data_IF_731237563848
#
_entry.id   IF_731237563848
#
_cell.length_a   1.000
_cell.length_b   1.000
_cell.length_c   1.000
_cell.angle_alpha   90.00
_cell.angle_beta   90.00
_cell.angle_gamma   90.00
#
_symmetry.space_group_name_H-M   'P 1'
#
loop_
_entity.id
_entity.type
_entity.pdbx_description
1 polymer ?
#
# COMPACT_ATOMS: atom_id res chain seq x y z
N UNK A 1 4.65 5.36 -10.89
CA UNK A 1 3.10 4.67 -11.17
C UNK A 1 2.50 6.21 -10.45
N UNK A 2 1.42 6.52 -11.26
CA UNK A 2 0.20 7.75 -10.60
C UNK A 2 0.02 7.60 -9.41
N UNK A 3 0.14 8.56 -8.25
CA UNK A 3 -0.10 8.97 -6.62
C UNK A 3 -1.17 9.59 -6.71
N UNK A 4 -2.61 9.01 -6.39
CA UNK A 4 -3.99 9.40 -6.46
C UNK A 4 -4.06 10.35 -5.40
N UNK A 5 -4.55 11.31 -5.51
CA UNK A 5 -4.94 12.65 -4.27
C UNK A 5 -6.18 11.51 -3.76
N UNK A 6 -6.00 11.24 -2.21
CA UNK A 6 -7.01 10.21 -1.36
C UNK A 6 -8.30 11.34 -1.10
N UNK A 7 -7.98 12.73 -1.32
CA UNK A 7 -8.80 13.72 -1.01
C UNK A 7 -9.85 14.38 -1.57
N UNK A 8 -9.87 13.76 -2.65
CA UNK A 8 -10.85 13.88 -4.26
C UNK A 8 -12.07 13.34 -4.47
N UNK A 9 -12.51 13.48 -5.91
CA UNK A 9 -13.77 12.65 -6.00
C UNK A 9 -13.15 11.37 -7.16
N UNK A 10 -13.70 10.33 -6.97
CA UNK A 10 -12.74 9.02 -7.76
C UNK A 10 -13.05 9.64 -8.90
N UNK A 11 -13.45 10.20 -9.52
CA UNK A 11 -13.94 10.55 -11.08
C UNK A 11 -13.04 11.09 -12.03
N UNK A 12 -12.11 11.93 -10.85
CA UNK A 12 -10.52 12.73 -11.42
C UNK A 12 -9.73 12.37 -11.46
N UNK A 13 -9.70 10.83 -10.42
CA UNK A 13 -8.62 10.22 -10.26
C UNK A 13 -8.39 8.46 -11.15
N UNK A 14 -9.74 8.28 -11.81
CA UNK A 14 -9.70 6.87 -12.67
C UNK A 14 -10.74 7.11 -13.82
N UNK A 15 -10.42 6.40 -14.52
CA UNK A 15 -10.74 6.86 -15.92
C UNK A 15 -11.42 5.21 -16.65
N UNK A 16 -12.71 5.00 -16.94
CA UNK A 16 -12.95 3.68 -17.19
C UNK A 16 -11.98 3.04 -17.97
N UNK A 17 -11.57 2.20 -18.28
CA UNK A 17 -11.06 1.07 -19.19
C UNK A 17 -8.85 1.20 -18.47
N UNK A 18 -8.85 2.13 -17.70
CA UNK A 18 -7.56 2.87 -17.56
C UNK A 18 -6.47 1.58 -16.46
N UNK A 19 -5.57 0.96 -17.24
CA UNK A 19 -5.01 -0.07 -16.12
C UNK A 19 -3.95 0.34 -15.54
N UNK A 20 -4.27 0.37 -14.15
CA UNK A 20 -3.19 0.62 -13.05
C UNK A 20 -2.72 -0.72 -12.14
N UNK A 21 -1.78 -0.82 -11.57
CA UNK A 21 -1.07 -1.31 -10.64
C UNK A 21 -1.78 -1.98 -9.36
N UNK A 22 -1.72 -3.08 -8.90
CA UNK A 22 -2.66 -3.03 -7.97
C UNK A 22 -1.75 -4.50 -7.12
N UNK A 23 -2.30 -4.28 -6.05
CA UNK A 23 -1.78 -5.49 -5.08
C UNK A 23 -3.04 -6.47 -4.83
N UNK A 24 -3.49 -7.54 -4.65
CA UNK A 24 -4.15 -8.33 -3.72
C UNK A 24 -4.29 -8.37 -2.55
N UNK A 25 -5.20 -7.87 -1.24
CA UNK A 25 -4.86 -7.34 -0.13
C UNK A 25 -6.12 -8.33 0.83
N UNK A 26 -6.82 -9.23 -0.43
CA UNK A 26 -7.44 -10.41 0.90
C UNK A 26 -8.00 -11.10 -0.53
N UNK A 27 -8.36 -12.63 -0.35
CA UNK A 27 -8.49 -13.26 -1.50
C UNK A 27 -10.08 -12.89 -1.52
N UNK A 28 -10.53 -13.44 -2.66
CA UNK A 28 -11.88 -13.61 -2.93
C UNK A 28 -13.24 -13.92 -1.47
N UNK A 29 -14.08 -13.63 -1.72
CA UNK A 29 -14.91 -14.21 -0.54
C UNK A 29 -16.55 -14.58 -0.89
N UNK A 30 -16.67 -15.55 -1.58
CA UNK A 30 -17.96 -16.31 -1.69
C UNK A 30 -18.49 -15.54 -3.31
N UNK A 31 -19.02 -14.43 -3.45
CA UNK A 31 -19.54 -13.90 -4.91
C UNK A 31 -18.83 -12.66 -4.94
N UNK A 32 -18.07 -12.21 -3.71
CA UNK A 32 -17.41 -10.88 -3.85
C UNK A 32 -16.00 -11.07 -4.48
N UNK A 33 -15.24 -10.97 -5.33
CA UNK A 33 -14.05 -10.34 -6.37
C UNK A 33 -13.00 -9.97 -5.01
N UNK A 34 -11.68 -10.70 -5.06
CA UNK A 34 -10.74 -9.87 -4.32
C UNK A 34 -10.92 -8.87 -4.09
N UNK A 35 -9.80 -8.14 -2.84
CA UNK A 35 -10.12 -6.78 -2.58
C UNK A 35 -8.56 -6.47 -3.22
N UNK A 36 -8.56 -5.21 -3.57
CA UNK A 36 -7.16 -4.72 -4.02
C UNK A 36 -6.97 -3.32 -3.64
N UNK A 37 -5.31 -2.77 -4.05
CA UNK A 37 -4.97 -1.93 -3.56
C UNK A 37 -3.91 -1.55 -4.14
N UNK A 38 -3.92 0.14 -4.41
CA UNK A 38 -3.08 0.55 -4.94
C UNK A 38 -1.35 0.91 -4.71
N UNK A 39 -1.93 1.10 -3.30
CA UNK A 39 -0.87 0.66 -2.24
C UNK A 39 0.61 -0.56 -2.25
N UNK A 40 1.75 -0.51 -3.30
CA UNK A 40 2.60 -1.88 -3.13
C UNK A 40 3.31 -2.28 -2.10
N UNK A 41 3.42 -2.93 -1.62
CA UNK A 41 4.60 -3.45 -0.66
C UNK A 41 4.75 -4.25 -0.72
N UNK A 42 6.32 -4.56 -0.79
CA UNK A 42 7.29 -5.75 -0.82
C UNK A 42 7.60 -6.30 0.45
N UNK A 43 7.34 -7.08 0.91
CA UNK A 43 7.42 -7.96 2.36
C UNK A 43 8.78 -8.85 2.34
N UNK A 44 10.53 -8.13 3.00
CA UNK A 44 11.42 -8.76 3.25
C UNK A 44 11.62 -9.08 4.16
N UNK A 45 12.32 -10.09 4.37
CA UNK A 45 12.77 -11.04 6.08
C UNK A 45 12.60 -9.64 6.91
N UNK A 46 13.42 -8.75 6.54
CA UNK A 46 13.55 -7.67 7.85
C UNK A 46 13.09 -6.31 7.68
N UNK A 47 12.72 -6.22 6.85
CA UNK A 47 12.29 -5.01 5.70
C UNK A 47 10.59 -5.00 5.50
N UNK A 48 10.21 -4.08 5.13
CA UNK A 48 9.07 -3.78 4.03
C UNK A 48 8.90 -2.94 2.90
N UNK A 49 9.47 -2.65 1.81
CA UNK A 49 9.55 -1.97 0.98
C UNK A 49 8.17 -1.54 0.66
N UNK A 50 8.20 0.18 0.42
CA UNK A 50 6.73 0.82 0.02
C UNK A 50 7.42 1.85 -1.06
N UNK A 51 7.44 1.25 -2.45
CA UNK A 51 8.54 2.01 -3.38
C UNK A 51 7.95 3.37 -4.13
N UNK A 52 6.46 3.51 -3.80
CA UNK A 52 5.84 5.24 -3.76
C UNK A 52 5.61 5.78 -2.22
N UNK A 53 6.01 5.67 -1.01
CA UNK A 53 5.56 6.25 -0.14
C UNK A 53 6.66 7.08 0.19
N UNK A 54 6.75 7.95 0.59
CA UNK A 54 7.60 8.38 1.30
C UNK A 54 7.63 8.67 2.85
N UNK A 55 6.92 7.95 3.67
CA UNK A 55 7.16 7.45 4.88
C UNK A 55 7.83 6.29 5.16
N UNK A 56 8.80 6.79 6.03
CA UNK A 56 9.78 5.48 7.12
C UNK A 56 9.19 5.33 8.13
N UNK A 57 8.85 4.23 8.79
CA UNK A 57 8.40 3.55 9.95
C UNK A 57 8.72 2.42 10.30
N UNK A 58 9.17 2.26 11.91
CA UNK A 58 10.02 1.18 12.39
C UNK A 58 8.48 0.53 13.13
N UNK A 59 8.80 -0.84 13.14
CA UNK A 59 7.57 -1.55 14.06
C UNK A 59 7.84 -1.31 15.46
N UNK A 60 6.53 -1.72 15.78
CA UNK A 60 5.60 -0.85 16.88
C UNK A 60 6.40 -1.61 18.06
N UNK A 61 6.39 -3.20 17.61
CA UNK A 61 7.15 -4.30 19.09
C UNK A 61 8.41 -3.93 19.36
N UNK A 62 9.41 -2.71 18.66
CA UNK A 62 10.32 -2.68 18.34
C UNK A 62 9.77 -1.25 19.82
N UNK A 63 10.68 -1.86 20.91
CA UNK A 63 10.46 -0.63 22.48
C UNK A 63 12.06 -0.13 22.53
N UNK A 64 12.70 -0.54 22.12
CA UNK A 64 13.85 0.49 22.93
C UNK A 64 13.85 0.78 21.93
N UNK A 65 14.83 2.47 22.63
CA UNK A 65 14.90 3.65 22.01
C UNK A 65 15.95 3.75 20.96
N UNK A 66 17.55 2.73 21.61
CA UNK A 66 18.22 2.94 20.68
C UNK A 66 18.54 2.10 19.54
N UNK A 67 17.59 1.38 19.26
CA UNK A 67 16.88 0.17 18.12
C UNK A 67 16.12 1.20 16.99
N UNK A 68 15.35 1.96 17.44
CA UNK A 68 14.36 2.93 16.97
C UNK A 68 15.37 4.56 16.38
N UNK A 69 16.19 4.63 16.54
CA UNK A 69 17.39 5.69 15.92
C UNK A 69 18.36 5.49 14.96
N UNK A 70 18.42 4.10 14.47
CA UNK A 70 18.52 3.69 13.34
C UNK A 70 18.86 3.78 11.96
#
# INVERSE_FOLDING_TARGET
MKRYSKNGLIKDCLKAQQTTLVQVIKEPISTKGPRLSSEISLAGRFMVLIPFSERISISQKIKSQDEKKG
#
